data_IF_667937379621
#
_entry.id   IF_667937379621
#
_cell.length_a   1.000
_cell.length_b   1.000
_cell.length_c   1.000
_cell.angle_alpha   90.00
_cell.angle_beta   90.00
_cell.angle_gamma   90.00
#
_symmetry.space_group_name_H-M   'P 1'
#
loop_
_entity.id
_entity.type
_entity.pdbx_description
1 polymer ?
#
# COMPACT_ATOMS: atom_id res chain seq x y z
N UNK A 1 -18.15 49.15 -17.44
CA UNK A 1 -19.14 48.82 -16.55
C UNK A 1 -19.44 47.41 -17.35
N UNK A 2 -19.68 45.93 -16.73
CA UNK A 2 -20.09 45.11 -16.65
C UNK A 2 -19.38 44.16 -15.95
N UNK A 3 -18.66 43.91 -14.50
CA UNK A 3 -18.22 43.20 -13.91
C UNK A 3 -18.90 41.76 -13.87
N UNK A 4 -18.77 40.89 -14.67
CA UNK A 4 -19.31 39.71 -14.49
C UNK A 4 -19.14 39.48 -13.12
N UNK A 5 -19.88 39.27 -12.66
CA UNK A 5 -19.72 38.20 -10.76
C UNK A 5 -19.83 36.87 -10.95
N UNK A 6 -18.91 36.02 -11.27
CA UNK A 6 -18.90 34.72 -11.18
C UNK A 6 -19.48 34.60 -9.41
N UNK A 7 -20.60 33.94 -9.73
CA UNK A 7 -21.50 34.02 -8.73
C UNK A 7 -20.75 32.42 -8.36
N UNK A 8 -20.41 32.34 -6.67
CA UNK A 8 -19.52 31.62 -6.09
C UNK A 8 -20.57 30.42 -5.51
N UNK A 9 -22.00 30.53 -5.92
CA UNK A 9 -22.70 29.82 -5.09
C UNK A 9 -22.72 28.42 -6.27
N UNK A 10 -21.90 26.97 -6.66
CA UNK A 10 -21.74 26.12 -6.25
C UNK A 10 -22.68 26.08 -5.50
N UNK A 11 -23.99 25.44 -5.81
CA UNK A 11 -24.59 24.54 -4.66
C UNK A 11 -24.31 23.16 -4.43
N UNK A 12 -23.35 23.60 -2.80
CA UNK A 12 -23.39 22.26 -2.15
C UNK A 12 -24.00 21.47 -1.92
N UNK A 13 -24.73 20.32 -2.73
CA UNK A 13 -25.38 19.41 -2.32
C UNK A 13 -24.41 18.45 -1.92
N UNK A 14 -24.84 18.22 -0.30
CA UNK A 14 -23.86 16.86 0.44
C UNK A 14 -23.63 15.93 -0.44
N UNK A 15 -23.46 15.24 -0.22
CA UNK A 15 -22.68 13.71 -1.28
C UNK A 15 -23.80 13.13 -0.85
N UNK A 16 -24.91 12.46 -1.62
CA UNK A 16 -25.85 11.41 -1.28
C UNK A 16 -25.19 10.04 -0.77
N UNK A 17 -26.17 9.22 0.10
CA UNK A 17 -25.61 7.95 0.37
C UNK A 17 -25.54 7.08 -0.28
N UNK A 18 -24.14 6.87 -0.92
CA UNK A 18 -23.91 5.57 -2.26
C UNK A 18 -23.19 4.44 -1.56
N UNK A 19 -23.61 4.01 -0.28
CA UNK A 19 -22.95 2.91 -0.14
C UNK A 19 -23.64 1.78 -0.78
N UNK A 20 -24.64 1.79 -1.43
CA UNK A 20 -24.91 0.52 -2.60
C UNK A 20 -23.77 0.55 -3.68
N UNK A 21 -23.39 2.21 -4.00
CA UNK A 21 -22.25 2.07 -5.29
C UNK A 21 -20.78 1.86 -4.79
N UNK A 22 -21.07 1.51 -3.83
CA UNK A 22 -19.42 1.45 -3.04
C UNK A 22 -19.16 -0.10 -2.83
N UNK A 23 -20.27 -0.76 -2.90
CA UNK A 23 -20.71 -2.08 -2.48
C UNK A 23 -20.17 -2.66 -4.02
N UNK A 24 -21.64 -2.50 -5.03
CA UNK A 24 -21.28 -2.65 -6.29
C UNK A 24 -19.91 -2.43 -6.99
N UNK A 25 -19.24 -1.50 -6.66
CA UNK A 25 -17.96 -1.11 -7.55
C UNK A 25 -16.92 -2.37 -6.56
N UNK A 26 -16.79 -2.13 -5.32
CA UNK A 26 -16.03 -3.35 -4.56
C UNK A 26 -16.24 -4.65 -4.79
N UNK A 27 -17.65 -5.27 -5.27
CA UNK A 27 -17.49 -6.15 -5.97
C UNK A 27 -17.30 -6.35 -6.99
N UNK A 28 -17.65 -5.71 -7.97
CA UNK A 28 -16.88 -5.71 -9.40
C UNK A 28 -15.69 -5.84 -9.42
N UNK A 29 -14.87 -4.94 -8.60
CA UNK A 29 -13.21 -5.13 -8.43
C UNK A 29 -12.30 -6.33 -8.33
N UNK A 30 -13.54 -6.88 -7.21
CA UNK A 30 -13.68 -8.01 -6.33
C UNK A 30 -13.14 -9.08 -7.24
N UNK A 31 -14.47 -9.55 -7.96
CA UNK A 31 -14.47 -10.31 -9.08
C UNK A 31 -13.71 -10.26 -10.15
N UNK A 32 -13.46 -9.15 -10.65
CA UNK A 32 -12.00 -9.04 -11.57
C UNK A 32 -10.94 -8.90 -11.14
N UNK A 33 -10.23 -8.89 -10.30
CA UNK A 33 -9.18 -8.97 -9.46
C UNK A 33 -8.67 -10.56 -8.87
N UNK A 34 -8.93 -11.09 -8.01
CA UNK A 34 -9.26 -11.89 -7.26
C UNK A 34 -9.48 -13.44 -7.62
N UNK A 35 -10.49 -13.59 -8.63
CA UNK A 35 -10.65 -15.09 -8.97
C UNK A 35 -9.79 -15.45 -10.47
N UNK A 36 -9.46 -16.60 -9.90
CA UNK A 36 -8.53 -17.23 -11.08
C UNK A 36 -6.94 -16.62 -10.73
N UNK A 37 -6.68 -16.12 -9.76
CA UNK A 37 -5.37 -15.82 -9.59
C UNK A 37 -4.44 -16.80 -9.90
N UNK A 38 -4.47 -17.79 -9.47
CA UNK A 38 -4.25 -19.28 -9.65
C UNK A 38 -4.06 -20.09 -11.07
N UNK A 39 -4.99 -19.62 -11.90
CA UNK A 39 -5.52 -20.29 -12.85
C UNK A 39 -3.93 -20.45 -14.25
N UNK A 40 -3.08 -19.16 -14.01
CA UNK A 40 -1.67 -19.93 -14.71
C UNK A 40 -0.85 -20.37 -14.08
N UNK A 41 0.56 -20.79 -14.47
CA UNK A 41 1.75 -21.22 -13.96
C UNK A 41 1.90 -19.84 -13.58
N UNK A 42 3.54 -19.71 -12.85
CA UNK A 42 4.66 -18.59 -12.61
C UNK A 42 5.10 -18.41 -13.93
N UNK A 43 5.03 -17.83 -14.65
CA UNK A 43 4.95 -17.63 -15.99
C UNK A 43 6.26 -16.29 -16.35
N UNK A 44 6.30 -15.12 -15.28
CA UNK A 44 7.38 -14.64 -15.40
C UNK A 44 8.77 -14.73 -13.99
N UNK A 45 10.03 -14.67 -14.37
CA UNK A 45 10.96 -15.08 -13.85
C UNK A 45 11.43 -14.61 -12.83
N UNK A 46 10.31 -13.54 -12.18
CA UNK A 46 10.70 -12.78 -11.20
C UNK A 46 9.15 -13.10 -10.03
N UNK A 47 8.11 -13.84 -10.58
CA UNK A 47 7.33 -14.31 -9.92
C UNK A 47 7.45 -15.50 -9.22
N UNK A 48 8.43 -16.61 -10.37
CA UNK A 48 9.33 -17.60 -9.17
C UNK A 48 10.39 -17.10 -8.24
N UNK A 49 10.84 -16.02 -9.01
CA UNK A 49 12.06 -15.92 -7.23
C UNK A 49 11.79 -15.11 -6.45
N UNK A 50 10.82 -13.88 -6.44
CA UNK A 50 10.27 -13.36 -5.07
C UNK A 50 9.61 -14.34 -4.34
N UNK A 51 8.22 -15.05 -5.29
CA UNK A 51 7.81 -16.29 -4.61
C UNK A 51 8.48 -17.13 -4.01
N UNK A 52 9.74 -17.60 -4.23
CA UNK A 52 10.84 -18.49 -3.36
C UNK A 52 11.12 -18.15 -2.30
N UNK A 53 11.57 -16.07 -2.19
CA UNK A 53 12.24 -15.36 -1.42
C UNK A 53 10.58 -15.48 0.15
N UNK A 54 9.44 -15.20 -0.96
CA UNK A 54 8.19 -14.84 0.14
C UNK A 54 7.94 -16.59 0.62
N UNK A 55 8.69 -17.68 0.58
CA UNK A 55 8.18 -19.15 0.78
C UNK A 55 9.20 -19.05 1.83
N UNK A 56 10.53 -19.07 1.70
CA UNK A 56 11.62 -18.67 2.50
C UNK A 56 11.44 -18.08 3.81
N UNK A 57 10.64 -16.98 3.87
CA UNK A 57 10.27 -16.49 4.81
C UNK A 57 9.20 -17.31 6.01
N UNK A 58 8.30 -17.95 5.37
CA UNK A 58 7.92 -19.24 6.16
C UNK A 58 8.44 -19.98 6.87
N UNK A 59 9.17 -20.74 5.59
CA UNK A 59 10.22 -22.05 6.12
C UNK A 59 11.05 -22.01 7.02
N UNK A 60 12.25 -20.63 6.98
CA UNK A 60 13.10 -19.96 7.88
C UNK A 60 12.51 -19.53 9.51
N UNK A 61 10.93 -19.07 9.41
CA UNK A 61 10.83 -18.00 10.53
C UNK A 61 11.23 -16.79 10.38
N UNK A 62 12.28 -16.25 9.51
CA UNK A 62 12.73 -15.67 9.09
C UNK A 62 11.71 -14.34 8.36
N UNK A 63 11.38 -13.42 9.70
CA UNK A 63 10.21 -12.37 8.24
C UNK A 63 11.18 -11.10 7.87
N UNK A 64 12.34 -11.07 8.16
CA UNK A 64 12.99 -9.15 8.11
C UNK A 64 14.27 -9.71 6.81
N UNK A 65 14.76 -11.08 7.07
CA UNK A 65 16.46 -11.40 6.18
C UNK A 65 15.66 -12.23 5.13
N UNK A 66 15.28 -11.57 4.14
CA UNK A 66 14.92 -12.24 2.46
C UNK A 66 16.17 -12.90 2.03
N UNK A 67 16.17 -13.69 2.11
CA UNK A 67 17.01 -15.16 1.38
C UNK A 67 16.67 -15.71 0.35
N UNK A 68 17.61 -16.21 -0.99
CA UNK A 68 16.91 -17.05 -1.85
C UNK A 68 17.77 -18.43 -1.94
N UNK A 69 16.78 -19.27 -2.18
CA UNK A 69 18.09 -20.46 -2.32
C UNK A 69 17.46 -21.82 -2.10
N UNK A 70 18.46 -22.71 -1.89
CA UNK A 70 17.89 -24.74 -1.53
C UNK A 70 18.52 -24.61 0.14
N UNK A 71 17.22 -24.75 1.12
CA UNK A 71 17.95 -25.19 2.30
C UNK A 71 18.55 -26.48 1.92
N UNK A 72 17.93 -27.10 0.94
CA UNK A 72 18.86 -28.74 0.66
C UNK A 72 19.86 -28.59 0.10
N UNK A 73 20.94 -29.18 0.49
CA UNK A 73 22.44 -29.53 -0.42
C UNK A 73 22.38 -29.99 -1.60
N UNK A 74 23.06 -29.27 -2.66
CA UNK A 74 22.81 -29.73 -3.72
C UNK A 74 23.80 -30.92 -4.55
N UNK A 75 23.67 -31.60 -5.46
CA UNK A 75 24.26 -33.03 -5.71
C UNK A 75 26.15 -33.20 -5.13
N UNK A 76 26.62 -32.12 -4.55
CA UNK A 76 27.87 -31.15 -4.16
C UNK A 76 27.62 -31.95 -2.72
N UNK A 77 26.49 -31.96 -2.26
CA UNK A 77 26.75 -31.47 -0.01
C UNK A 77 26.37 -30.12 0.38
N UNK A 78 26.23 -29.03 -1.20
CA UNK A 78 26.61 -27.90 -0.57
C UNK A 78 25.50 -27.22 -0.99
N UNK A 79 24.72 -26.67 0.68
CA UNK A 79 23.93 -25.67 0.85
C UNK A 79 23.80 -24.57 -0.54
N UNK A 80 22.86 -24.49 -1.03
CA UNK A 80 22.80 -23.33 -1.99
C UNK A 80 22.28 -21.64 -1.49
N UNK A 81 22.42 -20.97 -1.91
CA UNK A 81 21.95 -19.38 -1.63
C UNK A 81 22.57 -18.32 -1.17
N UNK A 82 21.54 -16.96 -1.41
CA UNK A 82 22.73 -15.73 -0.38
C UNK A 82 21.44 -14.91 -0.37
N UNK A 83 21.55 -14.05 0.61
CA UNK A 83 20.59 -12.80 1.12
C UNK A 83 20.52 -12.11 -0.18
N UNK A 84 19.25 -12.02 -0.27
CA UNK A 84 18.13 -11.14 -1.80
C UNK A 84 17.95 -9.89 -1.08
N UNK A 85 19.06 -8.34 -0.88
CA UNK A 85 18.46 -7.38 -0.51
C UNK A 85 18.50 -6.14 -1.95
N UNK A 86 18.01 -7.01 -3.18
CA UNK A 86 17.79 -5.78 -4.12
C UNK A 86 16.45 -5.33 -4.35
N UNK A 87 15.73 -5.96 -3.53
CA UNK A 87 14.11 -5.10 -3.52
C UNK A 87 13.77 -5.20 -2.14
N UNK A 88 12.70 -3.87 -1.30
CA UNK A 88 12.22 -4.10 -0.24
C UNK A 88 10.95 -5.20 0.54
N UNK A 89 11.21 -5.56 0.98
CA UNK A 89 10.43 -6.62 1.77
C UNK A 89 8.71 -6.66 1.41
N UNK A 90 8.54 -5.60 1.12
CA UNK A 90 7.13 -5.43 1.01
C UNK A 90 6.04 -6.44 0.57
N UNK A 91 6.42 -6.99 -0.92
CA UNK A 91 6.02 -7.65 -1.90
C UNK A 91 5.86 -9.45 -1.43
N UNK A 92 7.66 -9.17 -0.66
CA UNK A 92 7.50 -10.86 0.10
C UNK A 92 6.88 -10.83 1.45
N UNK A 93 6.25 -9.80 2.05
CA UNK A 93 5.74 -9.77 3.34
C UNK A 93 3.77 -10.52 2.49
N UNK A 94 3.70 -9.89 1.35
CA UNK A 94 2.16 -10.09 0.70
C UNK A 94 2.50 -11.31 0.62
N UNK A 95 3.14 -11.83 0.01
CA UNK A 95 3.45 -12.90 -0.84
C UNK A 95 3.40 -14.24 0.38
N UNK A 96 4.47 -14.01 1.74
CA UNK A 96 4.65 -15.06 2.66
C UNK A 96 3.07 -15.26 3.37
N UNK A 97 2.29 -13.95 3.61
CA UNK A 97 0.86 -13.69 4.21
C UNK A 97 -0.30 -14.55 3.18
N UNK A 98 0.23 -14.25 1.96
CA UNK A 98 -1.01 -14.55 1.01
C UNK A 98 -0.43 -16.48 1.14
N UNK A 99 0.57 -16.91 1.34
CA UNK A 99 0.72 -18.33 1.39
C UNK A 99 0.45 -18.96 2.66
N UNK A 100 0.41 -18.19 3.77
CA UNK A 100 0.20 -18.87 4.90
C UNK A 100 -1.12 -18.76 5.05
N UNK A 101 -2.22 -17.86 4.63
CA UNK A 101 -3.20 -17.88 4.52
C UNK A 101 -4.03 -18.83 3.58
N UNK A 102 -3.36 -18.76 2.44
CA UNK A 102 -4.26 -19.88 1.60
C UNK A 102 -3.52 -21.48 1.14
N UNK A 103 -2.29 -21.82 1.54
CA UNK A 103 -1.92 -22.50 0.90
C UNK A 103 -0.18 -22.05 0.46
N UNK A 104 0.44 -22.61 0.15
CA UNK A 104 1.92 -22.34 -0.86
C UNK A 104 1.49 -22.78 -2.14
N UNK A 105 1.04 -21.95 -3.11
CA UNK A 105 0.87 -22.26 -4.33
C UNK A 105 0.28 -20.78 -5.34
N UNK A 106 0.18 -20.97 -6.54
CA UNK A 106 0.13 -19.04 -7.29
C UNK A 106 -0.32 -18.46 -6.68
N UNK A 107 -1.69 -18.78 -6.21
CA UNK A 107 -2.99 -17.96 -5.99
C UNK A 107 -2.42 -17.30 -4.66
N UNK A 108 -2.08 -17.77 -3.71
CA UNK A 108 -0.96 -17.46 -2.97
C UNK A 108 -0.18 -15.98 -2.33
N UNK A 109 0.72 -16.79 -3.83
CA UNK A 109 1.66 -15.77 -3.88
C UNK A 109 1.01 -14.45 -4.85
N UNK A 110 -0.25 -14.57 -5.25
CA UNK A 110 -0.65 -13.42 -6.22
C UNK A 110 -2.00 -12.71 -5.41
N UNK A 111 -2.39 -13.20 -4.75
CA UNK A 111 -3.41 -12.41 -3.96
C UNK A 111 -3.24 -10.97 -3.24
N UNK A 112 -2.06 -10.86 -2.51
CA UNK A 112 -1.71 -9.42 -2.27
C UNK A 112 -1.72 -8.46 -3.34
N UNK A 113 -0.90 -8.91 -4.19
CA UNK A 113 -1.39 -8.02 -5.55
C UNK A 113 -2.35 -7.64 -6.46
N UNK A 114 -3.49 -8.51 -6.15
CA UNK A 114 -4.65 -8.80 -6.19
C UNK A 114 -5.45 -7.16 -5.52
N UNK A 115 -5.11 -7.51 -4.29
CA UNK A 115 -5.66 -6.37 -3.13
C UNK A 115 -5.04 -5.38 -3.54
N UNK A 116 -4.39 -4.88 -3.80
CA UNK A 116 -3.48 -3.75 -4.03
C UNK A 116 -3.87 -3.07 -5.34
N UNK A 117 -4.36 -3.84 -5.93
CA UNK A 117 -5.30 -3.11 -7.63
C UNK A 117 -6.11 -2.77 -6.84
N UNK A 118 -7.23 -3.21 -6.39
CA UNK A 118 -8.65 -3.22 -5.94
C UNK A 118 -8.51 -1.99 -4.77
N UNK A 119 -7.17 -1.95 -3.84
CA UNK A 119 -7.13 -0.58 -2.75
C UNK A 119 -6.83 0.70 -4.07
N UNK A 120 -6.22 0.75 -5.30
CA UNK A 120 -5.60 1.57 -5.50
C UNK A 120 -7.49 1.80 -6.65
N UNK A 121 -8.03 1.53 -7.39
CA UNK A 121 -8.77 1.86 -7.67
C UNK A 121 -10.27 1.93 -7.56
N UNK A 122 -10.44 1.74 -5.92
CA UNK A 122 -11.37 2.26 -4.96
C UNK A 122 -10.47 3.50 -4.62
N UNK A 123 -9.72 3.49 -4.31
CA UNK A 123 -9.18 5.05 -4.02
C UNK A 123 -8.96 6.56 -5.65
N UNK A 124 -9.19 5.74 -6.58
CA UNK A 124 -9.52 6.57 -8.12
C UNK A 124 -10.91 6.90 -7.83
N UNK A 125 -11.98 5.78 -7.51
CA UNK A 125 -13.45 6.14 -7.13
C UNK A 125 -13.54 7.33 -6.32
N UNK A 126 -12.86 7.16 -4.75
CA UNK A 126 -12.94 7.92 -3.39
C UNK A 126 -12.60 9.54 -4.28
N UNK A 127 -11.51 9.88 -4.77
CA UNK A 127 -11.05 10.94 -5.32
C UNK A 127 -11.79 11.73 -6.35
N UNK A 128 -12.30 10.64 -7.42
CA UNK A 128 -13.08 11.15 -8.07
C UNK A 128 -14.92 11.51 -7.58
N UNK A 129 -14.98 10.84 -6.77
CA UNK A 129 -16.42 11.41 -6.24
C UNK A 129 -15.56 12.66 -5.20
N UNK A 130 -14.96 12.77 -4.57
CA UNK A 130 -14.73 14.19 -3.91
C UNK A 130 -14.35 15.21 -4.89
N UNK A 131 -13.88 15.01 -6.03
CA UNK A 131 -13.69 16.37 -7.07
C UNK A 131 -14.87 16.36 -8.04
N UNK A 132 -15.16 15.32 -8.86
CA UNK A 132 -16.42 15.18 -9.49
C UNK A 132 -17.54 14.96 -9.33
N UNK A 133 -17.45 14.32 -8.42
CA UNK A 133 -18.99 13.68 -8.12
C UNK A 133 -19.48 12.32 -8.59
N UNK A 134 -20.25 11.15 -8.23
CA UNK A 134 -20.47 9.84 -8.36
C UNK A 134 -20.34 9.14 -9.15
N UNK A 135 -20.93 9.67 -10.88
CA UNK A 135 -20.83 9.06 -11.81
C UNK A 135 -19.64 8.98 -12.69
N UNK A 136 -19.13 10.01 -12.60
CA UNK A 136 -17.36 10.74 -13.41
C UNK A 136 -16.42 9.22 -12.23
N UNK A 137 -16.57 8.93 -11.09
CA UNK A 137 -15.72 8.57 -10.09
C UNK A 137 -15.90 7.35 -10.76
N UNK A 138 -17.07 6.64 -11.09
CA UNK A 138 -17.54 5.09 -11.32
C UNK A 138 -16.81 4.68 -12.66
N UNK A 139 -16.65 5.81 -13.60
CA UNK A 139 -15.92 5.75 -15.12
C UNK A 139 -14.55 5.65 -14.92
N UNK A 140 -13.97 6.84 -13.76
CA UNK A 140 -12.32 6.27 -13.71
C UNK A 140 -11.60 5.58 -12.97
N UNK A 141 -12.44 4.71 -12.52
CA UNK A 141 -12.49 3.41 -11.45
C UNK A 141 -12.23 2.57 -12.07
N UNK A 142 -13.53 2.06 -12.73
CA UNK A 142 -13.59 0.60 -14.07
C UNK A 142 -12.34 1.36 -15.24
N UNK A 143 -12.28 2.34 -15.61
CA UNK A 143 -11.20 2.51 -16.75
C UNK A 143 -9.83 2.54 -16.32
N UNK A 144 -10.00 2.56 -15.21
CA UNK A 144 -8.03 2.23 -14.73
C UNK A 144 -8.08 0.23 -14.38
N UNK A 145 -9.28 0.18 -13.66
CA UNK A 145 -9.37 -1.04 -13.63
C UNK A 145 -9.21 -2.03 -15.19
N UNK A 146 -9.79 -2.00 -15.99
CA UNK A 146 -9.67 -2.75 -17.09
C UNK A 146 -8.56 -2.24 -17.78
N UNK A 147 -7.87 -1.22 -18.01
CA UNK A 147 -6.98 -0.91 -18.75
C UNK A 147 -6.16 -1.99 -18.55
N UNK A 148 -5.47 -2.53 -19.95
CA UNK A 148 -4.52 -3.33 -20.03
C UNK A 148 -3.34 -3.90 -19.38
N UNK A 149 -2.40 -2.79 -19.22
CA UNK A 149 -1.42 -2.93 -18.92
C UNK A 149 -1.96 -3.08 -17.08
N UNK A 150 -2.74 -2.09 -16.61
CA UNK A 150 -2.97 -2.20 -14.95
C UNK A 150 -3.41 -3.79 -14.68
N UNK A 151 -4.59 -4.18 -15.70
CA UNK A 151 -5.25 -5.58 -15.41
C UNK A 151 -4.17 -6.61 -15.45
N UNK A 152 -2.82 -6.78 -16.15
CA UNK A 152 -1.83 -7.85 -16.32
C UNK A 152 -0.84 -7.36 -14.79
N UNK A 153 -0.89 -6.22 -14.75
CA UNK A 153 0.30 -6.21 -13.57
C UNK A 153 -0.55 -6.87 -12.40
N UNK A 154 -2.01 -6.47 -11.62
CA UNK A 154 -2.99 -7.19 -10.95
C UNK A 154 -2.93 -8.47 -10.97
N UNK A 155 -2.23 -9.79 -12.14
CA UNK A 155 -2.39 -10.59 -12.08
C UNK A 155 -1.02 -11.00 -12.07
N UNK A 156 0.46 -10.36 -12.00
CA UNK A 156 1.88 -10.63 -11.80
C UNK A 156 2.55 -10.50 -10.64
N UNK A 157 3.04 -11.32 -9.86
CA UNK A 157 3.62 -11.22 -8.51
C UNK A 157 4.84 -10.24 -8.48
N UNK A 158 4.58 -9.04 -8.90
CA UNK A 158 6.07 -8.51 -9.44
C UNK A 158 5.90 -6.69 -7.82
N UNK A 159 7.04 -6.34 -7.88
CA UNK A 159 7.02 -5.33 -7.24
C UNK A 159 6.42 -3.81 -8.52
N UNK A 160 6.17 -3.99 -9.53
CA UNK A 160 5.26 -3.27 -9.84
C UNK A 160 4.19 -3.19 -9.42
N UNK A 161 3.04 -3.76 -8.83
CA UNK A 161 1.52 -3.60 -8.80
C UNK A 161 1.58 -3.10 -7.60
N UNK A 162 2.24 -3.19 -6.13
CA UNK A 162 2.27 -3.09 -5.38
C UNK A 162 3.04 -1.12 -4.82
N UNK A 163 4.11 -1.01 -5.66
CA UNK A 163 4.71 0.06 -5.78
C UNK A 163 3.25 1.31 -6.62
N UNK A 164 2.96 0.56 -8.18
CA UNK A 164 1.96 1.51 -8.85
C UNK A 164 0.78 1.87 -8.38
N UNK A 165 0.04 0.89 -7.69
CA UNK A 165 -1.51 0.44 -6.83
C UNK A 165 -0.88 1.36 -5.45
N UNK A 166 -0.18 1.13 -4.61
CA UNK A 166 -0.26 2.09 -3.74
C UNK A 166 0.05 4.01 -3.88
N UNK A 167 0.77 3.82 -4.77
CA UNK A 167 1.27 5.00 -5.45
C UNK A 167 0.02 6.00 -6.04
N UNK A 168 -0.71 5.44 -6.67
CA UNK A 168 -1.79 5.89 -7.30
C UNK A 168 -2.74 6.35 -5.90
N UNK A 169 -3.19 5.12 -5.17
CA UNK A 169 -3.93 5.39 -4.29
C UNK A 169 -3.51 6.60 -2.83
N UNK A 170 -2.04 7.02 -2.94
CA UNK A 170 -1.44 8.19 -2.46
C UNK A 170 -1.56 9.75 -3.08
N UNK A 171 -1.46 9.21 -4.14
CA UNK A 171 -1.72 10.42 -5.21
C UNK A 171 -3.83 10.82 -5.04
N UNK A 172 -4.39 9.61 -5.33
CA UNK A 172 -5.70 10.23 -5.37
C UNK A 172 -6.20 10.57 -3.85
N UNK A 173 -5.18 10.22 -2.60
CA UNK A 173 -5.82 11.03 -1.80
C UNK A 173 -5.14 12.34 -1.47
N UNK A 174 -4.02 12.19 -1.87
CA UNK A 174 -3.10 13.67 -1.88
C UNK A 174 -4.17 14.72 -2.83
N UNK A 175 -4.71 14.53 -4.08
CA UNK A 175 -6.22 15.23 -4.95
C UNK A 175 -7.01 15.27 -4.15
N UNK A 176 -7.51 14.81 -3.18
CA UNK A 176 -8.43 15.14 -2.38
C UNK A 176 -8.38 16.13 -1.47
N UNK A 177 -7.03 15.90 -0.71
CA UNK A 177 -6.80 17.19 0.20
C UNK A 177 -6.49 18.28 -0.65
N UNK A 178 -6.50 18.35 -1.77
CA UNK A 178 -5.67 19.70 -2.43
C UNK A 178 -7.34 20.09 -3.36
N UNK A 179 -8.12 19.36 -3.98
CA UNK A 179 -9.44 19.89 -4.64
C UNK A 179 -10.56 19.00 -4.29
N UNK A 180 -10.59 18.48 -2.97
CA UNK A 180 -11.76 17.70 -2.55
C UNK A 180 -12.75 18.67 -2.38
N UNK A 181 -13.83 18.42 -2.43
CA UNK A 181 -15.36 19.41 -2.45
C UNK A 181 -15.30 19.64 -0.42
N UNK A 182 -14.94 18.46 0.07
CA UNK A 182 -15.48 18.19 1.82
C UNK A 182 -14.48 18.58 2.44
N UNK A 183 -12.85 19.62 1.80
CA UNK A 183 -11.71 19.08 2.39
C UNK A 183 -11.64 20.37 3.36
N UNK A 184 -12.07 21.42 3.61
CA UNK A 184 -12.12 22.45 4.63
C UNK A 184 -13.37 21.98 5.94
N UNK A 185 -14.52 20.80 5.64
CA UNK A 185 -15.47 20.18 6.59
C UNK A 185 -14.08 19.15 7.62
N UNK A 186 -15.22 19.68 8.99
CA UNK A 186 -14.28 18.60 10.27
C UNK A 186 -13.84 17.43 9.22
N UNK A 187 -13.16 16.53 9.83
CA UNK A 187 -12.47 15.23 10.21
C UNK A 187 -13.61 14.76 10.99
N UNK A 188 -14.21 13.78 10.53
CA UNK A 188 -15.10 12.57 11.01
C UNK A 188 -14.03 12.15 12.18
N UNK A 189 -14.72 11.28 13.69
CA UNK A 189 -13.93 10.90 14.57
C UNK A 189 -13.23 9.37 14.21
N UNK A 190 -14.39 8.80 13.51
CA UNK A 190 -14.03 7.50 12.80
C UNK A 190 -12.97 7.43 11.80
N UNK A 191 -12.64 8.57 11.18
CA UNK A 191 -11.66 9.03 10.19
C UNK A 191 -10.56 9.23 10.33
N UNK A 192 -10.09 10.15 11.63
CA UNK A 192 -8.79 10.00 12.37
C UNK A 192 -8.43 8.83 13.20
N UNK A 193 -9.28 8.04 13.77
CA UNK A 193 -9.02 6.78 14.26
C UNK A 193 -8.42 5.99 13.39
N UNK A 194 -9.19 5.89 12.07
CA UNK A 194 -8.41 4.52 11.38
C UNK A 194 -7.40 5.17 10.81
N UNK A 195 -7.07 6.76 10.63
CA UNK A 195 -5.74 6.84 10.10
C UNK A 195 -4.88 6.60 11.41
N UNK A 196 -5.34 6.90 12.14
CA UNK A 196 -4.18 6.50 13.43
C UNK A 196 -3.76 5.19 13.69
N UNK A 197 -4.85 4.36 13.41
CA UNK A 197 -4.90 3.01 13.44
C UNK A 197 -3.61 2.03 12.39
N UNK A 198 -4.06 2.68 11.21
CA UNK A 198 -3.39 2.44 10.07
C UNK A 198 -1.71 2.76 10.18
N UNK A 199 -1.54 4.17 10.44
CA UNK A 199 -0.35 4.63 10.83
C UNK A 199 0.83 3.85 11.82
N UNK A 200 -0.10 3.55 12.81
CA UNK A 200 0.63 2.28 14.06
C UNK A 200 0.79 1.22 13.46
N UNK A 201 -0.03 0.06 13.16
CA UNK A 201 0.25 -0.68 11.98
C UNK A 201 1.41 -0.82 10.80
N UNK A 202 1.57 0.37 10.02
CA UNK A 202 2.66 0.65 9.44
C UNK A 202 4.22 0.53 10.53
N UNK A 203 3.87 1.62 11.04
CA UNK A 203 5.43 2.34 11.88
C UNK A 203 5.48 1.03 12.98
N UNK A 204 5.19 0.42 13.63
CA UNK A 204 5.13 -0.69 14.90
C UNK A 204 5.61 -1.87 14.66
N UNK A 205 5.74 -2.46 13.31
CA UNK A 205 6.29 -3.65 12.62
C UNK A 205 7.79 -2.87 12.10
N UNK A 206 7.81 -1.73 11.84
CA UNK A 206 9.57 -1.01 11.30
C UNK A 206 9.95 -1.21 12.97
N UNK A 207 9.65 -0.45 13.46
CA UNK A 207 10.32 -0.30 15.24
C UNK A 207 10.19 -1.31 16.14
N UNK A 208 9.95 -2.62 15.49
CA UNK A 208 9.97 -4.07 15.84
C UNK A 208 11.56 -4.85 15.42
N UNK A 209 11.04 -4.39 14.17
CA UNK A 209 12.29 -5.09 13.16
C UNK A 209 13.97 -4.68 13.58
N UNK A 210 13.87 -2.70 14.12
CA UNK A 210 14.75 -2.19 14.24
C UNK A 210 15.66 -2.97 15.28
N UNK A 211 14.54 -3.21 16.61
CA UNK A 211 14.64 -3.15 17.61
C UNK A 211 15.50 -4.81 17.96
N UNK A 212 14.82 -5.87 17.21
CA UNK A 212 15.71 -6.91 16.57
C UNK A 212 16.83 -7.23 15.75
N UNK A 213 16.42 -5.93 15.17
CA UNK A 213 18.23 -5.78 14.44
C UNK A 213 18.85 -5.35 15.16
N UNK A 214 18.99 -4.62 16.04
CA UNK A 214 19.88 -3.82 17.26
C UNK A 214 19.99 -5.13 18.14
N UNK A 215 19.66 -6.20 18.34
CA UNK A 215 19.99 -7.36 19.39
C UNK A 215 20.78 -7.99 18.53
N UNK A 216 21.12 -8.58 17.14
CA UNK A 216 21.73 -9.23 16.71
C UNK A 216 22.96 -8.85 15.87
N UNK A 217 23.12 -7.70 15.59
CA UNK A 217 24.11 -6.61 14.68
C UNK A 217 25.27 -6.87 14.77
N UNK A 218 26.06 -7.62 13.71
CA UNK A 218 27.66 -7.36 13.69
C UNK A 218 27.95 -5.89 12.80
N UNK A 219 29.23 -5.60 13.87
CA UNK A 219 29.77 -4.26 13.59
C UNK A 219 30.13 -3.81 12.24
N UNK A 220 29.78 -4.41 11.14
CA UNK A 220 29.68 -3.92 9.76
C UNK A 220 27.92 -3.51 9.49
N UNK A 221 26.85 -4.26 9.40
CA UNK A 221 25.18 -4.17 9.67
C UNK A 221 25.21 -2.67 10.99
N UNK A 222 25.95 -2.33 11.87
CA UNK A 222 26.22 -1.19 12.76
C UNK A 222 25.81 -0.23 12.28
N UNK A 223 27.06 0.09 11.19
CA UNK A 223 27.25 1.15 10.47
C UNK A 223 25.92 1.74 9.34
N UNK A 224 25.30 0.75 9.21
CA UNK A 224 24.23 1.07 7.86
C UNK A 224 23.44 1.83 8.61
N UNK A 225 22.73 0.62 9.80
CA UNK A 225 21.41 0.79 10.43
C UNK A 225 21.84 2.30 11.46
N UNK A 226 22.89 2.09 11.93
CA UNK A 226 22.98 3.82 12.85
C UNK A 226 22.86 5.09 11.69
N UNK A 227 23.43 5.20 11.11
CA UNK A 227 23.50 6.21 9.98
C UNK A 227 22.13 6.64 8.98
N UNK A 228 21.55 5.56 8.99
CA UNK A 228 20.93 5.75 7.89
C UNK A 228 19.12 5.06 8.74
N UNK A 229 19.15 4.17 8.95
CA UNK A 229 17.59 3.70 9.00
C UNK A 229 17.17 4.23 10.50
N UNK A 230 18.12 4.57 11.54
CA UNK A 230 17.45 5.15 13.10
C UNK A 230 17.61 6.43 12.89
N UNK A 231 18.49 7.42 12.52
CA UNK A 231 17.83 8.73 12.01
C UNK A 231 16.82 8.89 11.30
N UNK A 232 16.41 7.87 10.03
CA UNK A 232 14.95 8.14 9.11
C UNK A 232 13.73 7.94 10.03
N UNK A 233 14.26 6.91 11.12
CA UNK A 233 12.79 6.54 11.69
C UNK A 233 12.78 7.20 12.97
N UNK A 234 13.71 7.68 13.60
CA UNK A 234 13.50 8.76 14.52
C UNK A 234 12.96 10.54 13.76
N UNK A 235 13.27 10.08 12.35
CA UNK A 235 12.76 11.24 12.24
C UNK A 235 11.17 11.28 11.80
N UNK A 236 10.64 10.42 11.58
CA UNK A 236 9.33 9.70 10.78
C UNK A 236 8.43 9.60 12.26
N UNK A 237 9.15 9.27 13.14
CA UNK A 237 8.38 9.12 14.50
C UNK A 237 8.19 10.44 15.05
N UNK A 238 9.46 11.29 15.25
CA UNK A 238 8.91 12.75 15.98
C UNK A 238 8.09 13.34 15.19
N UNK A 239 7.93 13.34 13.64
CA UNK A 239 7.36 13.85 12.87
C UNK A 239 5.59 13.03 13.21
N UNK A 240 5.94 11.63 13.66
CA UNK A 240 4.18 11.12 13.44
C UNK A 240 3.60 11.88 15.65
N UNK A 241 4.54 11.64 15.81
CA UNK A 241 4.86 12.52 17.71
C UNK A 241 4.20 13.97 17.60
N UNK A 242 5.04 14.64 16.83
CA UNK A 242 4.27 16.33 16.35
C UNK A 242 2.76 16.10 15.67
N UNK A 243 2.37 15.65 14.55
CA UNK A 243 1.85 15.42 13.96
C UNK A 243 0.68 14.94 14.94
N UNK A 244 0.45 14.28 15.21
CA UNK A 244 -0.32 13.45 16.61
C UNK A 244 -0.67 14.57 18.09
N UNK A 245 0.51 15.37 18.29
CA UNK A 245 0.34 16.62 19.20
C UNK A 245 -0.35 17.61 18.68
N UNK A 246 0.08 17.98 17.63
CA UNK A 246 -0.41 19.47 16.94
C UNK A 246 -2.31 19.32 16.70
N UNK A 247 -2.31 17.92 16.22
CA UNK A 247 -3.98 17.33 16.12
C UNK A 247 -4.43 17.13 17.33
N UNK A 248 -3.71 17.71 18.21
CA UNK A 248 -4.67 17.40 19.80
C UNK A 248 -5.21 18.80 20.18
N UNK A 249 -4.24 20.41 19.74
CA UNK A 249 -4.62 21.49 19.86
C UNK A 249 -5.96 22.18 18.07
N UNK A 250 -5.40 21.54 17.24
CA UNK A 250 -6.53 21.83 16.28
C UNK A 250 -7.93 21.04 16.24
N UNK A 251 -8.85 21.31 15.44
CA UNK A 251 -9.82 20.19 15.30
C UNK A 251 -9.81 20.05 13.45
N UNK A 252 -9.21 18.66 13.55
CA UNK A 252 -8.65 18.59 12.32
C UNK A 252 -9.65 18.43 11.06
N UNK A 253 -9.40 18.63 10.15
CA UNK A 253 -9.93 19.18 8.75
C UNK A 253 -9.99 17.99 7.81
N UNK A 254 -10.80 17.60 6.86
CA UNK A 254 -10.89 15.91 6.49
C UNK A 254 -9.17 16.39 5.64
N UNK A 255 -9.05 17.05 4.58
CA UNK A 255 -7.96 17.25 3.98
C UNK A 255 -6.34 17.51 4.91
N UNK A 256 -6.61 17.22 6.46
CA UNK A 256 -5.28 16.64 7.06
C UNK A 256 -5.60 15.10 7.37
N UNK A 257 -6.42 14.63 7.63
CA UNK A 257 -6.76 13.05 7.21
C UNK A 257 -6.46 12.45 6.08
N UNK A 258 -6.85 13.07 4.98
CA UNK A 258 -6.21 12.77 3.70
C UNK A 258 -4.98 12.97 3.46
N UNK A 259 -4.22 14.01 3.46
CA UNK A 259 -2.86 14.29 3.72
C UNK A 259 -2.06 13.11 4.60
N UNK A 260 -2.71 12.56 5.80
CA UNK A 260 -2.12 11.64 6.27
C UNK A 260 -1.91 10.13 5.72
N UNK A 261 -3.39 9.91 4.97
CA UNK A 261 -3.22 8.96 3.85
C UNK A 261 -2.41 8.54 2.97
N UNK A 262 -2.21 9.94 2.15
CA UNK A 262 -1.91 10.63 0.99
C UNK A 262 -0.13 10.28 1.31
N UNK A 263 0.66 10.45 2.34
CA UNK A 263 1.51 10.09 2.92
C UNK A 263 2.31 8.76 3.31
N UNK A 264 1.63 8.46 4.40
CA UNK A 264 1.08 6.71 4.26
C UNK A 264 1.15 5.66 3.01
N UNK A 265 0.41 5.82 1.83
CA UNK A 265 0.54 5.22 0.78
C UNK A 265 1.56 5.14 0.18
N UNK A 266 2.10 6.58 0.04
CA UNK A 266 3.00 7.28 -0.73
C UNK A 266 4.64 6.07 -0.10
N UNK A 267 4.72 6.33 1.29
CA UNK A 267 5.95 5.69 1.91
C UNK A 267 5.83 4.04 2.02
N UNK A 268 4.26 3.55 1.07
CA UNK A 268 4.55 2.10 1.19
C UNK A 268 4.70 1.78 -0.22
N UNK A 269 4.47 3.24 -1.02
CA UNK A 269 4.91 2.61 -2.42
C UNK A 269 6.46 2.41 -2.54
N UNK A 270 7.15 3.40 -1.85
CA UNK A 270 8.80 3.42 -1.75
C UNK A 270 9.14 1.72 -1.50
N UNK A 271 8.43 1.11 0.07
CA UNK A 271 8.78 0.03 0.60
C UNK A 271 8.51 -1.15 -0.93
N UNK A 272 7.82 -1.25 -1.54
CA UNK A 272 7.40 -2.25 -3.12
C UNK A 272 8.50 -1.86 -4.07
N UNK A 273 9.43 -0.96 -4.48
CA UNK A 273 10.06 -1.01 -5.55
C UNK A 273 11.26 0.08 -5.25
N UNK A 274 11.44 0.93 -4.60
CA UNK A 274 12.72 1.37 -4.02
C UNK A 274 12.75 2.86 -4.77
#
# INVERSE_FOLDING_TARGET
>A
MADRQLNPARSTTPLQSDWLTRLVLLGFLTLLFIPFLGSSGLWDPWETHYGEVGRQLIERGDWVSTWWGSHWPNAAGVAEGTYFFSKPILLMWMMGLGMEVFGVNSWGIRVGVGLTAIVACYAVYLMGRQIWGRKPAVVMSIAVATSPTFALLARQAQTDMPFVGLMTAGLAFLMMAWFGKEREQRARKRDIVLASLLWLALVAPQAQLLWVKLQGASAMTMSFTTRVVLPVSAVMIVWSVVLLIAGRFRRPLRRDVWLVYAYMFIALATLAKG
#
